data_IF_983173523837
#
_entry.id   IF_983173523837
#
_cell.length_a   1.000
_cell.length_b   1.000
_cell.length_c   1.000
_cell.angle_alpha   90.00
_cell.angle_beta   90.00
_cell.angle_gamma   90.00
#
_symmetry.space_group_name_H-M   'P 1'
#
loop_
_entity.id
_entity.type
_entity.pdbx_description
1 polymer ?
#
# COMPACT_ATOMS: atom_id res chain seq x y z
N UNK A 1 -1.78 12.31 6.61
CA UNK A 1 -1.46 10.22 6.54
C UNK A 1 -2.77 9.91 7.46
N UNK A 2 -3.73 9.34 7.11
CA UNK A 2 -4.45 8.60 8.40
C UNK A 2 -4.69 7.46 7.79
N UNK A 3 -5.00 6.41 9.22
CA UNK A 3 -4.62 5.13 9.52
C UNK A 3 -6.01 4.43 9.32
N UNK A 4 -6.96 5.23 10.08
CA UNK A 4 -8.35 4.60 9.73
C UNK A 4 -9.39 5.48 9.06
N UNK A 5 -9.17 6.66 8.32
CA UNK A 5 -9.60 7.13 7.14
C UNK A 5 -10.63 8.55 7.85
N UNK A 6 -10.57 8.56 9.02
CA UNK A 6 -11.20 9.64 10.13
C UNK A 6 -10.60 10.69 10.33
N UNK A 7 -9.80 10.41 10.83
CA UNK A 7 -8.52 11.24 11.92
C UNK A 7 -7.22 11.14 11.04
N UNK A 8 -6.73 12.46 10.53
CA UNK A 8 -5.54 12.96 9.81
C UNK A 8 -4.26 13.08 10.66
N UNK A 9 -3.39 12.60 10.74
CA UNK A 9 -2.15 12.25 11.03
C UNK A 9 -1.05 13.21 10.15
N UNK A 10 -0.59 14.53 10.96
CA UNK A 10 0.67 15.52 10.12
C UNK A 10 -0.43 16.84 9.61
N UNK A 11 0.13 17.46 8.60
CA UNK A 11 0.05 18.76 7.96
C UNK A 11 -0.86 18.91 6.52
N UNK A 12 -2.25 19.04 6.17
CA UNK A 12 -3.59 18.97 7.14
C UNK A 12 -3.70 18.10 8.47
N UNK A 13 -4.14 18.21 9.82
CA UNK A 13 -4.15 17.20 10.74
C UNK A 13 -6.36 17.33 10.75
N UNK A 14 -6.58 16.40 11.67
CA UNK A 14 -7.79 16.80 12.06
C UNK A 14 -8.92 15.91 11.50
N UNK A 15 -10.51 16.22 11.02
CA UNK A 15 -11.42 15.20 10.48
C UNK A 15 -11.21 15.15 8.69
N UNK A 16 -11.04 14.13 8.35
CA UNK A 16 -11.24 13.33 6.90
C UNK A 16 -12.03 13.65 6.31
N UNK A 17 -13.16 14.17 6.86
CA UNK A 17 -14.65 14.33 5.71
C UNK A 17 -13.89 15.91 5.90
N UNK A 18 -14.00 16.64 6.51
CA UNK A 18 -13.76 18.53 6.48
C UNK A 18 -12.01 18.33 5.51
N UNK A 19 -11.46 17.19 5.16
CA UNK A 19 -10.12 17.64 4.84
C UNK A 19 -10.58 18.41 3.49
N UNK A 20 -9.80 19.34 2.69
CA UNK A 20 -9.55 19.69 1.85
C UNK A 20 -8.74 18.52 0.48
N UNK A 21 -7.63 18.13 0.86
CA UNK A 21 -7.12 17.22 0.50
C UNK A 21 -7.79 15.37 0.58
N UNK A 22 -8.92 15.44 0.66
CA UNK A 22 -9.96 14.63 0.93
C UNK A 22 -11.27 14.97 -0.74
N UNK A 23 -11.06 16.07 -0.82
CA UNK A 23 -12.29 16.50 -1.67
C UNK A 23 -11.61 16.00 -3.44
N UNK A 24 -12.54 15.62 -4.02
CA UNK A 24 -12.28 15.90 -5.67
C UNK A 24 -12.02 16.74 -6.25
N UNK A 25 -10.80 16.58 -7.27
CA UNK A 25 -10.08 17.77 -7.74
C UNK A 25 -8.80 18.44 -6.80
N UNK A 26 -9.10 17.73 -5.65
CA UNK A 26 -7.84 18.32 -5.20
C UNK A 26 -6.34 17.91 -5.62
N UNK A 27 -5.99 17.03 -6.51
CA UNK A 27 -4.71 16.51 -7.24
C UNK A 27 -4.35 17.20 -7.58
N UNK A 28 -2.96 17.34 -7.18
CA UNK A 28 -1.75 18.43 -7.59
C UNK A 28 -1.69 18.80 -9.00
N UNK A 29 -1.76 17.83 -9.78
CA UNK A 29 -1.50 17.65 -11.65
C UNK A 29 -3.47 17.93 -12.17
N UNK A 30 -3.64 18.62 -11.35
CA UNK A 30 -5.27 19.59 -12.03
C UNK A 30 -5.92 18.17 -12.73
N UNK A 31 -5.72 16.99 -11.84
CA UNK A 31 -6.83 15.94 -12.29
C UNK A 31 -7.71 16.23 -11.53
N UNK A 32 -8.84 15.24 -12.02
CA UNK A 32 -10.19 15.18 -11.29
C UNK A 32 -10.09 13.83 -9.83
N UNK A 33 -8.65 13.48 -9.49
CA UNK A 33 -8.58 12.98 -8.69
C UNK A 33 -8.56 13.66 -7.08
N UNK A 34 -8.41 12.94 -6.20
CA UNK A 34 -8.49 13.37 -4.67
C UNK A 34 -6.46 13.29 -4.57
N UNK A 35 -6.27 14.04 -3.75
CA UNK A 35 -4.78 14.41 -3.19
C UNK A 35 -4.25 13.45 -2.08
N UNK A 36 -5.40 12.95 -1.73
CA UNK A 36 -5.37 12.03 -0.04
C UNK A 36 -5.79 10.42 -0.82
N UNK A 37 -5.67 9.77 -1.55
CA UNK A 37 -6.11 8.82 -1.84
C UNK A 37 -6.18 7.27 -1.20
N UNK A 38 -7.73 7.02 -0.82
CA UNK A 38 -8.31 6.24 0.04
C UNK A 38 -7.32 4.73 -0.74
N UNK A 39 -6.62 4.28 0.20
CA UNK A 39 -5.64 3.11 0.45
C UNK A 39 -6.33 1.75 1.50
N UNK A 40 -6.14 0.59 0.43
CA UNK A 40 -6.90 -0.65 1.51
C UNK A 40 -5.51 -1.35 1.65
N UNK A 41 -4.91 -1.22 3.03
CA UNK A 41 -3.98 -2.27 3.40
C UNK A 41 -4.20 -3.62 3.60
N UNK A 42 -3.42 -4.63 3.21
CA UNK A 42 -3.70 -5.87 3.35
C UNK A 42 -2.17 -6.57 3.69
N UNK A 43 -2.61 -7.23 5.31
CA UNK A 43 -1.50 -8.34 5.70
C UNK A 43 -1.08 -9.83 5.14
N UNK A 44 -0.68 -10.27 4.27
CA UNK A 44 -0.47 -11.42 3.91
C UNK A 44 0.63 -11.82 4.10
N UNK A 45 0.26 -13.43 4.64
CA UNK A 45 1.27 -13.88 4.99
C UNK A 45 1.45 -15.08 3.98
N UNK A 46 2.70 -15.41 3.60
CA UNK A 46 3.07 -15.75 2.57
C UNK A 46 3.29 -17.38 3.13
N UNK A 47 3.54 -18.23 1.78
CA UNK A 47 4.07 -20.08 2.54
C UNK A 47 5.47 -19.89 2.74
N UNK A 48 5.96 -20.17 4.17
CA UNK A 48 7.37 -20.79 4.63
C UNK A 48 7.66 -19.09 5.00
N UNK A 49 6.98 -17.99 5.51
CA UNK A 49 7.45 -16.50 5.70
C UNK A 49 6.80 -16.65 7.67
N UNK A 50 7.34 -15.97 8.08
CA UNK A 50 6.61 -15.82 9.66
C UNK A 50 6.66 -14.24 9.55
N UNK A 51 6.88 -13.31 8.98
CA UNK A 51 6.50 -11.86 8.68
C UNK A 51 5.24 -11.76 7.67
N UNK A 52 4.09 -11.32 8.26
CA UNK A 52 3.22 -10.73 7.32
C UNK A 52 3.79 -9.59 6.23
N UNK A 53 3.67 -10.02 4.92
CA UNK A 53 3.84 -8.61 3.90
C UNK A 53 2.67 -7.80 3.88
N UNK A 54 2.78 -6.37 3.47
CA UNK A 54 2.11 -5.34 3.14
C UNK A 54 1.69 -5.03 2.09
N UNK A 55 0.45 -5.62 1.47
CA UNK A 55 0.00 -5.25 -0.09
C UNK A 55 -1.21 -3.93 0.29
N UNK A 56 0.12 -2.82 -0.42
CA UNK A 56 -1.39 -1.60 -0.41
C UNK A 56 -2.36 -1.73 -1.30
N UNK A 57 -3.72 -1.33 -1.74
CA UNK A 57 -4.21 -1.54 -2.72
C UNK A 57 -4.68 -0.31 -2.96
N UNK A 58 -4.54 0.39 -4.21
CA UNK A 58 -5.38 1.54 -4.62
C UNK A 58 -6.78 1.45 -4.87
N UNK A 59 -7.02 2.43 -4.80
CA UNK A 59 -8.43 2.95 -5.16
C UNK A 59 -9.60 2.15 -6.27
N UNK A 60 -9.03 1.43 -7.57
CA UNK A 60 -9.16 1.20 -8.47
C UNK A 60 -9.32 -0.56 -8.06
N UNK A 61 -8.29 -1.18 -7.07
CA UNK A 61 -8.74 -2.23 -6.81
C UNK A 61 -9.37 -2.64 -5.37
N UNK A 62 -10.16 -1.60 -4.68
CA UNK A 62 -11.06 -1.75 -3.92
C UNK A 62 -12.10 -2.42 -3.58
N UNK A 63 -13.05 -1.83 -4.62
CA UNK A 63 -14.21 -2.57 -5.54
C UNK A 63 -14.39 -4.11 -5.39
N UNK A 64 -13.11 -4.37 -6.42
CA UNK A 64 -12.60 -5.91 -7.00
C UNK A 64 -12.89 -6.82 -5.78
N UNK A 65 -11.75 -5.98 -4.65
CA UNK A 65 -11.29 -6.93 -3.40
C UNK A 65 -12.37 -6.91 -2.53
N UNK A 66 -13.49 -6.05 -2.33
CA UNK A 66 -14.76 -6.17 -1.76
C UNK A 66 -15.82 -7.16 -1.97
N UNK A 67 -15.64 -7.26 -3.67
CA UNK A 67 -16.43 -8.06 -4.02
C UNK A 67 -15.95 -9.56 -3.89
N UNK A 68 -14.97 -10.06 -3.77
CA UNK A 68 -14.11 -10.86 -3.49
C UNK A 68 -14.35 -11.47 -1.87
N UNK A 69 -14.51 -10.53 -1.01
CA UNK A 69 -14.43 -10.31 0.30
C UNK A 69 -15.73 -11.21 0.31
N UNK A 70 -17.06 -10.44 0.00
CA UNK A 70 -18.45 -10.81 0.06
C UNK A 70 -18.91 -11.88 -0.30
N UNK A 71 -18.01 -12.09 -1.50
CA UNK A 71 -18.29 -13.91 -2.16
C UNK A 71 -17.48 -14.77 -1.19
N UNK A 72 -16.43 -14.99 -1.13
CA UNK A 72 -15.13 -15.62 -0.37
C UNK A 72 -15.50 -15.61 0.70
N UNK A 73 -15.86 -14.74 1.91
CA UNK A 73 -15.85 -14.95 3.29
C UNK A 73 -17.09 -14.50 3.86
N UNK A 74 -17.28 -13.21 3.93
CA UNK A 74 -19.35 -12.76 4.33
C UNK A 74 -20.22 -13.93 4.00
N UNK A 75 -20.37 -14.07 3.13
CA UNK A 75 -21.38 -15.29 2.89
C UNK A 75 -21.21 -16.41 3.24
N UNK A 76 -19.98 -17.21 3.33
CA UNK A 76 -20.07 -18.21 3.97
C UNK A 76 -19.20 -17.81 5.22
N UNK A 77 -19.94 -17.38 6.24
CA UNK A 77 -19.21 -16.77 7.22
C UNK A 77 -18.03 -16.87 7.64
N UNK A 78 -16.93 -17.00 6.76
CA UNK A 78 -15.44 -17.57 7.27
C UNK A 78 -14.64 -16.11 7.76
N UNK A 79 -13.79 -16.43 8.54
CA UNK A 79 -12.86 -15.41 8.61
C UNK A 79 -11.70 -15.36 7.68
N UNK A 80 -11.39 -14.30 7.01
CA UNK A 80 -10.19 -13.87 5.94
C UNK A 80 -9.17 -14.58 6.02
N UNK A 81 -8.02 -14.61 7.31
CA UNK A 81 -7.56 -16.26 7.79
C UNK A 81 -7.56 -17.42 6.96
N UNK A 82 -8.70 -17.66 7.14
CA UNK A 82 -8.96 -18.99 7.26
C UNK A 82 -8.76 -19.84 5.66
N UNK A 83 -8.41 -19.29 4.69
CA UNK A 83 -7.87 -19.93 4.12
C UNK A 83 -6.79 -19.20 2.37
N UNK A 84 -6.45 -20.05 1.68
CA UNK A 84 -5.07 -19.88 0.87
C UNK A 84 -6.40 -18.81 -0.09
N UNK A 85 -5.45 -17.75 -0.55
CA UNK A 85 -5.50 -16.50 -1.61
C UNK A 85 -4.53 -16.68 -3.01
N UNK A 86 -5.25 -16.65 -4.11
CA UNK A 86 -4.12 -16.48 -4.88
C UNK A 86 -4.36 -14.81 -5.47
N UNK A 87 -3.00 -13.72 -4.88
CA UNK A 87 -3.61 -12.42 -6.03
C UNK A 87 -2.52 -12.45 -7.13
N UNK A 88 -3.17 -11.86 -8.49
CA UNK A 88 -2.57 -11.46 -9.34
C UNK A 88 -3.17 -9.75 -9.48
N UNK A 89 -2.31 -9.83 -10.96
CA UNK A 89 -2.91 -8.21 -11.63
C UNK A 89 -3.72 -8.84 -13.01
N UNK A 90 -4.21 -7.90 -13.34
CA UNK A 90 -5.18 -7.70 -14.52
C UNK A 90 -4.52 -6.13 -15.48
N UNK A 91 -4.47 -5.63 -16.62
CA UNK A 91 -4.37 -4.82 -16.88
C UNK A 91 -5.94 -3.95 -17.55
N UNK A 92 -6.22 -3.11 -17.44
CA UNK A 92 -7.47 -2.24 -17.23
C UNK A 92 -7.04 -0.89 -17.73
N UNK A 93 -8.02 -0.27 -18.52
CA UNK A 93 -7.85 0.83 -19.31
C UNK A 93 -9.05 1.86 -18.97
N UNK A 94 -8.67 3.30 -18.84
CA UNK A 94 -10.29 4.28 -18.75
C UNK A 94 -9.96 4.98 -20.32
N UNK A 95 -9.10 4.68 -21.43
CA UNK A 95 -9.46 5.03 -22.70
C UNK A 95 -8.18 6.06 -22.67
N UNK A 96 -7.87 6.86 -21.12
CA UNK A 96 -6.50 8.14 -21.26
C UNK A 96 -5.35 7.35 -21.05
N UNK A 97 -5.60 6.44 -19.75
CA UNK A 97 -4.21 5.42 -19.01
C UNK A 97 -4.74 4.61 -18.74
N UNK A 98 -3.55 3.48 -18.88
CA UNK A 98 -3.71 1.98 -18.59
C UNK A 98 -3.16 2.04 -17.30
N UNK A 99 -3.83 1.08 -16.45
CA UNK A 99 -3.30 0.36 -15.43
C UNK A 99 -3.85 -0.54 -15.02
N UNK A 100 -3.47 -1.08 -13.82
CA UNK A 100 -3.41 -2.35 -13.15
C UNK A 100 -4.32 -2.78 -11.84
N UNK A 101 -5.24 -3.45 -12.24
CA UNK A 101 -6.09 -3.72 -11.11
C UNK A 101 -5.79 -5.32 -10.35
N UNK A 102 -6.34 -5.21 -9.25
CA UNK A 102 -5.92 -6.57 -8.49
C UNK A 102 -6.72 -7.65 -8.41
N UNK A 103 -6.83 -8.82 -8.80
CA UNK A 103 -7.46 -10.00 -8.80
C UNK A 103 -7.21 -10.88 -7.57
N UNK A 104 -8.64 -11.49 -7.31
CA UNK A 104 -8.57 -12.31 -6.25
C UNK A 104 -9.29 -13.36 -6.65
N UNK A 105 -8.47 -15.09 -6.10
CA UNK A 105 -9.01 -16.03 -6.19
C UNK A 105 -8.86 -16.73 -4.84
N UNK A 106 -10.34 -17.24 -4.65
CA UNK A 106 -10.33 -18.56 -3.43
C UNK A 106 -9.39 -19.75 -3.85
N UNK A 107 -8.67 -20.33 -3.52
CA UNK A 107 -7.63 -22.32 -3.56
C UNK A 107 -8.15 -22.71 -3.08
N UNK A 108 -8.27 -22.54 -1.99
CA UNK A 108 -8.85 -23.32 -0.94
C UNK A 108 -8.73 -23.06 0.70
N UNK A 109 -9.78 -23.87 1.44
CA UNK A 109 -10.00 -23.49 2.88
C UNK A 109 -9.08 -24.57 3.62
N UNK A 110 -8.81 -23.71 4.76
CA UNK A 110 -7.36 -23.88 6.00
C UNK A 110 -8.80 -25.00 6.68
N UNK A 111 -8.32 -26.35 7.72
CA UNK A 111 -8.66 -27.02 8.04
C UNK A 111 -8.21 -27.40 9.20
N UNK A 112 -9.17 -28.43 10.44
CA UNK A 112 -8.03 -29.08 11.22
C UNK A 112 -6.84 -27.95 11.99
N UNK A 113 -6.08 -28.79 12.43
CA UNK A 113 -4.66 -27.86 13.28
C UNK A 113 -4.28 -26.77 12.70
N UNK A 114 -4.21 -26.92 11.06
CA UNK A 114 -3.45 -26.33 10.03
C UNK A 114 -4.49 -24.48 10.74
N UNK A 115 -5.76 -24.65 10.30
CA UNK A 115 -6.65 -23.66 10.90
C UNK A 115 -6.75 -22.59 11.70
N UNK A 116 -6.03 -24.27 13.48
CA UNK A 116 -5.97 -23.35 14.80
C UNK A 116 -4.31 -22.70 14.70
N UNK A 117 -3.69 -23.03 14.13
CA UNK A 117 -1.75 -21.96 13.88
C UNK A 117 -2.22 -21.22 13.08
N UNK A 118 -3.09 -20.74 11.78
CA UNK A 118 -3.21 -19.77 11.50
C UNK A 118 -4.26 -18.86 12.79
N UNK A 119 -4.96 -19.20 12.98
CA UNK A 119 -5.75 -18.67 14.02
C UNK A 119 -5.14 -17.88 14.97
N UNK A 120 -4.35 -18.61 15.54
CA UNK A 120 -3.26 -18.53 16.36
C UNK A 120 -2.74 -17.22 16.48
N UNK A 121 -1.54 -16.91 15.37
CA UNK A 121 -0.82 -16.55 14.50
C UNK A 121 -1.93 -15.13 14.35
N UNK A 122 -2.59 -14.98 13.53
CA UNK A 122 -3.46 -14.32 12.94
C UNK A 122 -4.26 -13.35 14.25
N UNK A 123 -4.84 -13.79 15.35
CA UNK A 123 -5.12 -13.10 16.57
C UNK A 123 -4.21 -12.38 17.41
N UNK A 124 -2.77 -13.45 17.59
CA UNK A 124 -1.63 -12.20 17.96
C UNK A 124 -1.26 -10.90 17.09
N UNK A 125 -1.08 -11.31 16.19
CA UNK A 125 -0.83 -10.14 14.90
C UNK A 125 -2.26 -9.10 15.02
N UNK A 126 -3.25 -9.10 14.95
CA UNK A 126 -4.40 -9.09 14.96
C UNK A 126 -4.24 -7.34 16.18
N UNK A 127 -3.64 -7.57 17.29
CA UNK A 127 -3.62 -6.83 18.57
C UNK A 127 -2.33 -5.96 18.24
N UNK A 128 -1.08 -6.03 17.39
CA UNK A 128 -0.25 -5.34 16.94
C UNK A 128 0.07 -4.26 15.78
N UNK A 129 -1.45 -4.90 14.87
CA UNK A 129 -1.54 -4.05 14.10
C UNK A 129 -2.03 -2.43 13.70
N UNK A 130 -2.34 -2.26 14.82
CA UNK A 130 -3.01 -0.77 15.39
C UNK A 130 -1.55 -0.11 15.69
N UNK A 131 -0.65 -0.25 16.33
CA UNK A 131 0.63 0.08 16.57
C UNK A 131 1.30 0.15 15.41
N UNK A 132 1.33 -0.82 14.93
CA UNK A 132 2.35 -0.85 13.59
C UNK A 132 1.78 0.19 12.26
N UNK A 133 0.44 0.32 12.32
CA UNK A 133 -0.14 1.80 11.33
C UNK A 133 0.44 3.13 11.80
N UNK A 134 0.13 2.90 13.45
CA UNK A 134 0.17 4.37 13.65
C UNK A 134 1.81 5.09 13.94
N UNK A 135 2.69 3.57 14.12
CA UNK A 135 4.31 3.93 14.04
C UNK A 135 5.08 4.43 12.04
N UNK A 136 3.95 3.38 11.21
CA UNK A 136 3.98 3.67 10.21
C UNK A 136 3.91 5.06 9.12
N UNK A 137 2.25 5.58 10.13
CA UNK A 137 2.12 6.93 9.68
C UNK A 137 2.93 7.99 10.46
N UNK A 138 3.45 7.96 11.06
CA UNK A 138 4.72 9.12 11.95
C UNK A 138 5.52 9.17 10.93
N UNK A 139 6.54 7.86 10.81
CA UNK A 139 7.34 7.79 10.22
C UNK A 139 7.38 8.19 8.59
N UNK A 140 6.30 8.27 8.24
CA UNK A 140 6.15 8.57 6.69
C UNK A 140 5.64 10.02 6.57
N UNK A 141 5.01 10.79 7.92
CA UNK A 141 5.50 12.23 8.00
C UNK A 141 6.54 12.96 8.16
N UNK A 142 7.54 12.53 9.16
CA UNK A 142 9.03 12.63 8.90
C UNK A 142 9.85 12.44 7.73
N UNK A 143 9.93 11.42 7.04
CA UNK A 143 10.29 11.23 5.71
C UNK A 143 9.54 11.97 4.88
N UNK A 144 8.78 12.86 4.73
CA UNK A 144 7.72 14.21 4.01
C UNK A 144 8.77 15.82 4.27
N UNK A 145 8.87 15.28 6.10
CA UNK A 145 9.06 16.94 6.37
C UNK A 145 10.53 16.90 5.73
N UNK A 146 11.68 15.76 5.97
CA UNK A 146 12.61 15.79 5.47
C UNK A 146 13.17 16.09 3.84
N UNK A 147 12.18 15.34 2.93
CA UNK A 147 11.91 15.20 1.88
C UNK A 147 11.75 16.93 1.33
N UNK A 148 11.30 17.74 1.86
CA UNK A 148 10.69 19.33 1.46
C UNK A 148 12.31 19.74 1.73
N UNK A 149 13.21 19.43 2.82
CA UNK A 149 14.15 19.88 2.39
C UNK A 149 15.32 19.67 1.65
N UNK A 150 15.40 18.25 0.58
CA UNK A 150 16.20 18.27 -0.16
C UNK A 150 16.23 19.05 -1.64
N UNK A 151 16.89 19.75 -1.43
CA UNK A 151 17.74 21.13 -2.81
C UNK A 151 18.02 19.78 -3.59
N UNK A 152 17.43 19.18 -4.78
CA UNK A 152 18.22 18.83 -5.62
C UNK A 152 19.26 19.38 -6.60
N UNK A 153 20.42 18.84 -6.08
CA UNK A 153 21.71 19.99 -6.73
C UNK A 153 20.96 19.92 -8.42
N UNK A 154 21.37 21.20 -8.75
CA UNK A 154 21.19 21.72 -10.47
C UNK A 154 22.28 20.27 -11.22
N UNK A 155 23.14 19.81 -10.81
CA UNK A 155 24.16 18.78 -11.40
C UNK A 155 23.23 17.51 -11.61
N UNK A 156 22.14 17.16 -10.54
CA UNK A 156 21.54 15.97 -10.74
C UNK A 156 20.63 16.07 -11.98
N UNK A 157 20.08 17.37 -12.44
CA UNK A 157 19.13 16.86 -13.74
C UNK A 157 20.00 17.05 -14.77
N UNK A 158 20.37 15.54 -15.33
CA UNK A 158 20.95 15.40 -16.60
C UNK A 158 19.94 15.03 -17.60
N UNK A 159 19.89 16.20 -18.44
CA UNK A 159 19.10 16.06 -19.15
C UNK A 159 18.98 14.70 -20.10
N UNK A 160 18.16 13.65 -20.67
CA UNK A 160 17.75 12.73 -21.35
C UNK A 160 19.10 12.61 -22.84
N UNK A 161 19.63 12.10 -22.97
CA UNK A 161 20.53 11.82 -24.06
C UNK A 161 19.05 11.71 -25.12
N UNK A 162 20.27 11.87 -26.82
CA UNK A 162 19.08 12.62 -28.00
C UNK A 162 18.27 11.03 -27.80
N UNK A 163 18.58 9.96 -27.75
CA UNK A 163 18.28 8.88 -27.84
C UNK A 163 17.05 8.23 -26.20
N UNK A 164 16.97 9.10 -25.92
CA UNK A 164 15.85 8.94 -24.83
C UNK A 164 16.86 7.89 -23.47
N UNK A 165 18.17 7.60 -23.73
CA UNK A 165 18.45 6.87 -22.59
C UNK A 165 19.61 7.96 -21.41
N UNK A 166 18.90 7.53 -19.64
CA UNK A 166 19.82 8.24 -18.97
C UNK A 166 20.69 7.58 -18.65
N UNK A 167 21.83 8.55 -18.49
CA UNK A 167 23.20 8.40 -18.13
C UNK A 167 23.39 7.74 -16.32
N UNK A 168 23.02 6.58 -15.74
CA UNK A 168 23.22 6.69 -14.60
C UNK A 168 25.11 6.55 -14.06
N UNK A 169 24.88 7.74 -13.50
CA UNK A 169 26.65 8.20 -13.67
C UNK A 169 27.31 7.35 -12.34
N UNK A 170 28.39 6.14 -12.45
CA UNK A 170 28.73 5.37 -11.99
C UNK A 170 29.20 5.90 -10.56
N UNK A 171 28.89 4.71 -9.42
CA UNK A 171 28.82 5.38 -8.29
C UNK A 171 30.01 4.44 -7.66
N UNK A 172 31.24 5.48 -8.15
CA UNK A 172 32.54 4.91 -7.47
C UNK A 172 32.46 5.11 -5.66
N UNK A 173 32.08 3.91 -5.52
CA UNK A 173 31.87 3.94 -3.79
C UNK A 173 33.03 2.55 -3.19
N UNK A 174 33.92 3.56 -2.79
CA UNK A 174 34.73 2.32 -2.26
C UNK A 174 33.89 1.75 -0.75
N UNK A 175 33.37 0.77 -0.96
CA UNK A 175 32.90 -0.40 -0.08
C UNK A 175 34.72 -0.66 1.05
N UNK A 176 34.47 0.51 1.52
CA UNK A 176 35.37 -0.15 3.32
C UNK A 176 34.79 -0.74 4.15
N UNK A 177 35.28 -2.66 3.73
CA UNK A 177 34.92 -3.27 4.68
C UNK A 177 34.74 -3.14 6.29
N UNK A 178 33.79 -3.25 6.77
CA UNK A 178 33.70 -3.12 8.21
C UNK A 178 34.45 -4.45 8.73
N UNK A 179 34.91 -4.42 9.83
CA UNK A 179 35.71 -5.73 10.70
C UNK A 179 34.37 -6.27 11.29
#
# INVERSE_FOLDING_TARGET
>A
SSVDGKTGIGVPGGACATCPMNAYGSAKDGGRGKACKNMRHLYLLRSGEYMPLLVSLPPTSIRPFKEFLNRAFVYRQRATYGSLVQIGLKKDSNGSNDYSVATFRLLRDFQGEELAQIRAYANVFKGQIKTINIQRALINEEQRANDCDYEIPESATAAPGPDGSYVVGEINGDYEQLP
#
